data_IF_289758186381
#
_entry.id   IF_289758186381
#
_cell.length_a   1.000
_cell.length_b   1.000
_cell.length_c   1.000
_cell.angle_alpha   90.00
_cell.angle_beta   90.00
_cell.angle_gamma   90.00
#
_symmetry.space_group_name_H-M   'P 1'
#
loop_
_entity.id
_entity.type
_entity.pdbx_description
1 polymer ?
#
# COMPACT_ATOMS: atom_id res chain seq x y z
N UNK A 1 -52.91 18.04 -21.08
CA UNK A 1 -53.59 17.11 -19.92
C UNK A 1 -53.92 15.57 -20.71
N UNK A 2 -54.14 15.03 -19.95
CA UNK A 2 -54.26 13.66 -20.29
C UNK A 2 -55.72 13.45 -19.73
N UNK A 3 -57.03 12.46 -20.62
CA UNK A 3 -57.57 11.94 -20.15
C UNK A 3 -57.66 10.54 -19.70
N UNK A 4 -57.78 10.14 -18.24
CA UNK A 4 -57.56 8.25 -18.24
C UNK A 4 -59.31 8.06 -17.92
N UNK A 5 -59.78 7.18 -18.92
CA UNK A 5 -61.04 6.60 -18.53
C UNK A 5 -61.05 5.27 -18.33
N UNK A 6 -62.03 4.75 -17.29
CA UNK A 6 -61.57 3.57 -16.76
C UNK A 6 -62.92 3.05 -17.40
N UNK A 7 -63.22 2.08 -17.80
CA UNK A 7 -64.52 1.26 -18.11
C UNK A 7 -64.67 -0.19 -18.21
N UNK A 8 -65.52 -0.70 -17.07
CA UNK A 8 -65.85 -2.03 -17.01
C UNK A 8 -66.41 -2.70 -18.26
N UNK A 9 -65.87 -3.68 -18.62
CA UNK A 9 -65.89 -4.50 -19.31
C UNK A 9 -66.87 -5.52 -19.42
N UNK A 10 -66.86 -6.18 -18.64
CA UNK A 10 -68.08 -7.16 -17.47
C UNK A 10 -69.06 -6.75 -17.49
N UNK A 11 -70.29 -7.62 -18.08
CA UNK A 11 -71.79 -7.24 -17.36
C UNK A 11 -72.16 -8.43 -16.10
N UNK A 12 -71.73 -8.21 -15.55
CA UNK A 12 -72.07 -8.44 -13.76
C UNK A 12 -72.40 -7.83 -13.00
N UNK A 13 -73.59 -7.88 -12.67
CA UNK A 13 -74.03 -7.11 -11.75
C UNK A 13 -73.87 -7.22 -9.86
N UNK A 14 -72.33 -7.76 -9.96
CA UNK A 14 -71.50 -7.51 -8.79
C UNK A 14 -71.09 -6.10 -8.34
N UNK A 15 -71.65 -5.50 -7.01
CA UNK A 15 -71.57 -4.36 -6.69
C UNK A 15 -70.10 -3.78 -6.26
N UNK A 16 -68.88 -4.76 -7.24
CA UNK A 16 -67.49 -4.49 -6.60
C UNK A 16 -67.08 -2.88 -7.20
N UNK A 17 -66.54 -2.25 -5.92
CA UNK A 17 -66.03 -0.96 -6.61
C UNK A 17 -64.69 -0.99 -6.94
N UNK A 18 -64.57 -0.78 -7.81
CA UNK A 18 -62.92 -0.23 -8.64
C UNK A 18 -62.77 1.20 -8.00
N UNK A 19 -61.60 0.77 -6.64
CA UNK A 19 -60.77 1.87 -6.97
C UNK A 19 -59.69 2.23 -7.35
N UNK A 20 -59.12 3.57 -7.61
CA UNK A 20 -57.85 3.93 -8.09
C UNK A 20 -57.19 4.22 -7.23
N UNK A 21 -56.23 3.73 -6.61
CA UNK A 21 -55.24 4.55 -5.50
C UNK A 21 -54.35 4.94 -6.19
N UNK A 22 -53.51 4.60 -7.15
CA UNK A 22 -52.23 5.61 -7.31
C UNK A 22 -52.56 5.47 -9.23
N UNK A 23 -51.52 6.25 -9.75
CA UNK A 23 -51.63 6.40 -11.40
C UNK A 23 -49.87 7.10 -11.21
N UNK A 24 -48.82 5.79 -11.89
CA UNK A 24 -47.80 6.43 -12.10
C UNK A 24 -47.47 6.44 -13.59
N UNK A 25 -47.28 7.79 -14.06
CA UNK A 25 -46.88 7.69 -15.02
C UNK A 25 -45.20 7.51 -15.81
N UNK A 26 -44.91 7.01 -16.36
CA UNK A 26 -43.55 6.39 -16.72
C UNK A 26 -43.00 6.83 -18.28
N UNK A 27 -42.35 7.65 -17.56
CA UNK A 27 -41.84 8.36 -18.94
C UNK A 27 -40.08 7.45 -19.30
N UNK A 28 -39.90 6.66 -20.47
CA UNK A 28 -38.87 6.74 -21.02
C UNK A 28 -38.27 7.20 -21.62
N UNK A 29 -37.36 7.92 -20.84
CA UNK A 29 -36.20 8.57 -21.79
C UNK A 29 -35.33 7.64 -22.66
N UNK A 30 -35.67 7.75 -23.33
CA UNK A 30 -34.18 6.87 -25.00
C UNK A 30 -32.57 7.39 -25.21
N UNK A 31 -32.85 8.71 -25.08
CA UNK A 31 -31.84 9.43 -25.06
C UNK A 31 -30.75 9.90 -23.65
N UNK A 32 -30.91 9.20 -22.62
CA UNK A 32 -30.27 9.47 -21.41
C UNK A 32 -28.66 8.71 -21.72
N UNK A 33 -27.61 9.03 -21.96
CA UNK A 33 -26.55 8.91 -21.26
C UNK A 33 -25.98 9.34 -20.67
N UNK A 34 -25.36 8.29 -20.07
CA UNK A 34 -24.44 8.23 -18.76
C UNK A 34 -22.79 8.21 -19.24
N UNK A 35 -22.19 9.06 -19.74
CA UNK A 35 -20.97 8.73 -20.42
C UNK A 35 -19.70 8.28 -19.24
N UNK A 36 -20.07 8.89 -17.99
CA UNK A 36 -19.21 8.78 -16.83
C UNK A 36 -19.08 7.54 -15.82
N UNK A 37 -20.74 7.13 -16.24
CA UNK A 37 -21.04 5.69 -15.05
C UNK A 37 -21.43 4.66 -15.27
N UNK A 38 -21.00 3.40 -15.00
CA UNK A 38 -21.60 2.16 -15.66
C UNK A 38 -22.87 1.89 -15.11
N UNK A 39 -23.80 1.90 -15.35
CA UNK A 39 -24.99 0.82 -15.21
C UNK A 39 -25.23 -0.37 -15.31
N UNK A 40 -25.90 -0.63 -14.12
CA UNK A 40 -26.31 -2.09 -14.46
C UNK A 40 -28.03 -1.91 -13.92
N UNK A 41 -28.73 -2.41 -14.48
CA UNK A 41 -29.91 -2.96 -14.89
C UNK A 41 -30.02 -4.16 -14.46
N UNK A 42 -30.96 -4.62 -13.34
CA UNK A 42 -31.40 -5.80 -12.65
C UNK A 42 -32.85 -6.01 -12.94
N UNK A 43 -33.11 -7.09 -13.79
CA UNK A 43 -34.42 -7.28 -13.81
C UNK A 43 -34.95 -8.47 -13.21
N UNK A 44 -35.32 -8.67 -12.26
CA UNK A 44 -35.98 -9.91 -11.25
C UNK A 44 -37.63 -10.18 -12.03
N UNK A 45 -37.61 -11.27 -12.27
CA UNK A 45 -39.36 -11.80 -12.53
C UNK A 45 -39.90 -12.12 -11.45
N UNK A 46 -41.40 -11.24 -10.95
CA UNK A 46 -41.70 -11.63 -9.70
C UNK A 46 -42.35 -13.32 -9.89
N UNK A 47 -41.76 -13.71 -8.73
CA UNK A 47 -42.46 -15.46 -8.19
C UNK A 47 -42.72 -15.41 -6.83
N UNK A 48 -43.55 -16.22 -6.68
CA UNK A 48 -43.50 -16.33 -4.64
C UNK A 48 -42.19 -16.14 -4.46
N UNK A 49 -41.10 -16.90 -4.50
CA UNK A 49 -39.77 -16.76 -3.71
C UNK A 49 -39.32 -15.16 -3.72
N UNK A 50 -39.75 -14.50 -4.30
CA UNK A 50 -39.39 -13.13 -5.15
C UNK A 50 -40.16 -11.52 -4.54
N UNK A 51 -41.39 -12.24 -4.09
CA UNK A 51 -42.05 -11.25 -3.24
C UNK A 51 -41.95 -11.10 -2.03
N UNK A 52 -41.55 -12.21 -1.21
CA UNK A 52 -41.33 -12.00 0.00
C UNK A 52 -40.20 -10.87 0.29
N UNK A 53 -40.41 -10.06 1.25
CA UNK A 53 -39.81 -9.08 1.55
C UNK A 53 -38.03 -9.15 2.35
N UNK A 54 -37.39 -9.83 1.12
CA UNK A 54 -35.93 -10.09 1.56
C UNK A 54 -35.24 -9.20 0.94
N UNK A 55 -34.53 -8.06 1.35
CA UNK A 55 -33.79 -7.26 1.21
C UNK A 55 -32.18 -7.89 -0.36
N UNK A 56 -32.61 -7.70 -1.32
CA UNK A 56 -31.91 -8.35 -2.34
C UNK A 56 -30.56 -7.32 -2.23
N UNK A 57 -29.41 -8.68 -2.42
CA UNK A 57 -28.04 -7.99 -2.80
C UNK A 57 -27.16 -8.05 -3.81
N UNK A 58 -27.41 -6.79 -4.51
CA UNK A 58 -26.62 -7.47 -5.83
C UNK A 58 -25.00 -7.35 -5.44
N UNK A 59 -24.10 -8.27 -6.07
CA UNK A 59 -22.57 -8.09 -5.89
C UNK A 59 -21.70 -7.74 -7.09
N UNK A 60 -21.13 -7.21 -7.58
CA UNK A 60 -20.24 -7.14 -9.25
C UNK A 60 -18.70 -7.33 -8.54
N UNK A 61 -17.96 -7.82 -9.40
CA UNK A 61 -16.47 -7.44 -9.81
C UNK A 61 -16.77 -6.61 -11.01
N UNK A 62 -15.78 -5.49 -10.10
CA UNK A 62 -15.85 -4.45 -11.27
C UNK A 62 -14.02 -3.65 -11.30
N UNK A 63 -13.90 -3.14 -12.31
CA UNK A 63 -12.60 -2.81 -12.22
C UNK A 63 -12.49 -1.33 -13.01
N UNK A 64 -11.78 -0.87 -11.59
CA UNK A 64 -11.55 1.00 -12.03
C UNK A 64 -10.66 1.54 -12.93
N UNK A 65 -11.47 2.31 -13.87
CA UNK A 65 -10.18 2.75 -14.98
C UNK A 65 -9.84 3.50 -13.71
N UNK A 66 -8.31 4.16 -14.15
CA UNK A 66 -7.61 5.10 -12.86
C UNK A 66 -6.91 5.82 -14.48
N UNK A 67 -6.12 6.76 -13.49
CA UNK A 67 -4.91 7.49 -14.33
C UNK A 67 -3.57 6.87 -14.05
N UNK A 68 -2.81 7.03 -15.06
CA UNK A 68 -1.30 6.83 -14.20
C UNK A 68 -0.09 7.46 -14.75
N UNK A 69 0.76 7.49 -14.88
CA UNK A 69 1.98 7.87 -14.56
C UNK A 69 2.95 7.44 -15.63
N UNK A 70 3.77 8.39 -16.88
CA UNK A 70 4.91 7.69 -17.62
C UNK A 70 6.28 8.34 -17.33
N UNK A 71 6.75 7.28 -16.91
CA UNK A 71 7.65 7.35 -16.41
C UNK A 71 8.98 8.28 -17.24
N UNK A 72 8.68 7.71 -18.33
CA UNK A 72 9.74 8.25 -19.36
C UNK A 72 9.82 9.89 -19.70
N UNK A 73 8.41 10.11 -19.85
CA UNK A 73 7.93 12.00 -19.87
C UNK A 73 8.09 12.65 -18.93
N UNK A 74 8.23 11.60 -17.87
CA UNK A 74 7.44 11.89 -16.53
C UNK A 74 6.52 13.13 -16.33
N UNK A 75 5.19 12.78 -16.46
CA UNK A 75 4.15 13.09 -16.87
C UNK A 75 2.64 12.02 -16.30
N UNK A 76 1.86 12.90 -15.85
CA UNK A 76 0.54 12.06 -15.90
C UNK A 76 -0.45 12.03 -16.78
N UNK A 77 -0.31 10.52 -16.92
CA UNK A 77 -1.57 9.96 -18.22
C UNK A 77 -3.33 10.39 -17.48
N UNK A 78 -3.82 11.47 -17.78
CA UNK A 78 -5.45 11.46 -17.45
C UNK A 78 -6.08 10.55 -18.01
N UNK A 79 -5.32 9.74 -18.81
CA UNK A 79 -6.10 9.11 -20.16
C UNK A 79 -6.82 7.76 -19.02
N UNK A 80 -8.29 7.28 -18.58
CA UNK A 80 -8.58 6.74 -17.62
C UNK A 80 -8.69 5.05 -18.11
N UNK A 81 -7.50 4.42 -17.61
CA UNK A 81 -7.26 2.92 -18.13
C UNK A 81 -7.77 1.85 -17.33
N UNK A 82 -7.87 0.53 -17.03
CA UNK A 82 -8.34 -0.24 -16.29
C UNK A 82 -6.77 -0.96 -15.70
N UNK A 83 -6.51 -0.35 -14.45
CA UNK A 83 -5.49 -0.73 -13.34
C UNK A 83 -6.02 -1.79 -12.17
N UNK A 84 -4.92 -2.45 -11.81
CA UNK A 84 -4.67 -2.66 -10.60
C UNK A 84 -3.28 -2.79 -9.68
N UNK A 85 -2.44 -1.92 -10.13
CA UNK A 85 -1.32 -1.66 -9.54
C UNK A 85 -1.92 -0.48 -8.31
N UNK A 86 -1.03 -0.70 -7.30
CA UNK A 86 -1.15 0.39 -6.07
C UNK A 86 -0.62 1.49 -6.65
N UNK A 87 0.26 1.92 -7.63
CA UNK A 87 0.67 2.91 -8.15
C UNK A 87 -0.10 4.18 -8.40
N UNK A 88 -0.85 3.45 -9.58
CA UNK A 88 -1.91 4.14 -10.50
C UNK A 88 -2.90 4.58 -9.35
N UNK A 89 -3.60 3.53 -8.68
CA UNK A 89 -4.82 3.51 -7.68
C UNK A 89 -4.19 4.38 -6.65
N UNK A 90 -3.28 4.40 -6.23
CA UNK A 90 -2.97 5.79 -5.66
C UNK A 90 -2.55 7.08 -5.51
N UNK A 91 -1.97 7.41 -7.04
CA UNK A 91 -2.18 8.41 -7.97
C UNK A 91 -3.35 8.70 -7.87
N UNK A 92 -4.70 8.09 -8.54
CA UNK A 92 -5.72 8.14 -9.02
C UNK A 92 -6.44 9.07 -7.43
N UNK A 93 -6.14 8.38 -6.60
CA UNK A 93 -7.29 8.81 -4.91
C UNK A 93 -6.38 9.67 -4.55
N UNK A 94 -4.86 10.49 -4.77
CA UNK A 94 -4.77 11.34 -4.34
C UNK A 94 -5.14 12.48 -5.23
N UNK A 95 -4.83 12.55 -6.57
CA UNK A 95 -4.70 13.70 -7.63
C UNK A 95 -6.83 13.65 -7.73
N UNK A 96 -7.14 12.75 -8.07
CA UNK A 96 -8.51 12.67 -8.66
C UNK A 96 -9.66 12.63 -7.32
N UNK A 97 -9.85 11.84 -6.63
CA UNK A 97 -10.92 11.76 -5.63
C UNK A 97 -10.35 12.81 -4.51
N UNK A 98 -8.66 12.96 -4.20
CA UNK A 98 -8.79 13.33 -2.37
C UNK A 98 -8.53 15.24 -3.54
N UNK A 99 -8.59 15.14 -4.90
CA UNK A 99 -8.23 17.02 -5.19
C UNK A 99 -7.14 17.58 -5.22
N UNK A 100 -5.98 16.77 -4.59
CA UNK A 100 -4.58 16.99 -4.39
C UNK A 100 -4.07 17.46 -5.09
N UNK A 101 -3.02 18.80 -5.23
CA UNK A 101 -1.94 19.00 -6.15
C UNK A 101 -1.09 17.97 -6.28
N UNK A 102 -0.09 17.96 -7.87
CA UNK A 102 0.69 16.86 -7.95
C UNK A 102 2.04 17.12 -7.22
N UNK A 103 2.27 18.45 -7.00
CA UNK A 103 3.32 18.69 -6.28
C UNK A 103 3.44 18.49 -4.91
N UNK A 104 2.63 17.82 -4.56
CA UNK A 104 1.55 17.34 -3.13
C UNK A 104 2.25 15.94 -2.84
N UNK A 105 3.06 15.87 -4.27
CA UNK A 105 2.86 13.66 -4.29
C UNK A 105 4.34 13.48 -4.80
N UNK A 106 4.66 12.60 -4.30
CA UNK A 106 6.24 12.27 -4.71
C UNK A 106 6.11 10.96 -5.66
N UNK A 107 5.20 11.86 -7.02
CA UNK A 107 4.92 10.49 -8.02
C UNK A 107 5.79 9.65 -8.61
N UNK A 108 7.06 10.88 -9.05
CA UNK A 108 8.67 9.40 -9.16
C UNK A 108 8.97 8.20 -8.62
N UNK A 109 8.86 8.73 -7.44
CA UNK A 109 9.46 7.82 -6.30
C UNK A 109 8.23 6.81 -6.27
N UNK A 110 7.13 7.14 -6.27
CA UNK A 110 5.66 5.91 -5.92
C UNK A 110 6.09 4.86 -7.31
N UNK A 111 5.94 5.56 -8.63
CA UNK A 111 6.76 4.67 -9.70
C UNK A 111 7.79 4.17 -9.46
N UNK A 112 8.76 4.53 -9.32
CA UNK A 112 10.02 4.03 -9.37
C UNK A 112 9.85 2.56 -8.49
N UNK A 113 9.23 3.00 -7.12
CA UNK A 113 9.19 1.98 -6.25
C UNK A 113 8.20 0.84 -7.07
N UNK A 114 6.78 1.19 -8.26
CA UNK A 114 6.41 0.19 -8.76
C UNK A 114 6.64 -0.62 -9.41
N UNK A 115 8.18 0.35 -10.34
CA UNK A 115 8.91 -0.58 -11.39
C UNK A 115 9.97 -1.95 -10.68
N UNK A 116 10.44 -1.24 -9.14
CA UNK A 116 10.89 -1.95 -8.69
C UNK A 116 10.12 -3.19 -8.20
N UNK A 117 9.09 -3.53 -7.98
CA UNK A 117 8.28 -4.79 -7.37
C UNK A 117 7.37 -5.29 -9.01
N UNK A 118 7.03 -4.85 -9.78
CA UNK A 118 7.13 -5.24 -11.37
C UNK A 118 8.36 -5.96 -11.95
N UNK A 119 9.71 -5.86 -12.03
CA UNK A 119 10.95 -6.11 -11.86
C UNK A 119 11.15 -7.89 -11.32
N UNK A 120 10.04 -8.03 -9.80
CA UNK A 120 10.49 -8.92 -9.33
C UNK A 120 9.16 -9.81 -9.54
N UNK A 121 7.85 -9.33 -9.34
CA UNK A 121 6.28 -9.43 -10.03
C UNK A 121 5.60 -8.85 -9.91
N UNK A 122 4.70 -8.50 -11.07
CA UNK A 122 3.58 -7.54 -10.86
C UNK A 122 3.19 -7.86 -9.87
N UNK A 123 2.48 -9.15 -9.36
CA UNK A 123 1.08 -9.67 -8.68
C UNK A 123 1.32 -9.14 -7.49
N UNK A 124 2.85 -8.91 -7.07
CA UNK A 124 2.96 -8.31 -5.41
C UNK A 124 2.39 -6.70 -5.20
N UNK A 125 2.56 -5.98 -6.31
CA UNK A 125 1.75 -4.43 -6.39
C UNK A 125 0.16 -4.68 -6.53
N UNK A 126 -0.70 -5.42 -6.07
CA UNK A 126 -1.90 -5.38 -7.03
C UNK A 126 -2.54 -5.15 -5.53
N UNK A 127 -4.21 -3.76 -6.13
CA UNK A 127 -4.90 -3.84 -4.64
C UNK A 127 -6.23 -3.64 -5.48
N UNK A 128 -6.81 -4.68 -4.57
CA UNK A 128 -8.44 -5.48 -5.24
C UNK A 128 -9.12 -5.01 -3.50
N UNK A 129 -10.20 -3.59 -3.62
CA UNK A 129 -10.80 -3.54 -2.28
C UNK A 129 -11.71 -2.33 -3.14
N UNK A 130 -12.42 -1.88 -1.92
CA UNK A 130 -13.62 -0.90 -2.31
C UNK A 130 -13.31 -0.26 -0.99
N UNK A 131 -13.23 1.11 -1.25
CA UNK A 131 -13.73 2.21 -0.29
C UNK A 131 -15.42 2.12 0.11
N UNK A 132 -15.64 1.73 0.83
CA UNK A 132 -17.22 1.70 1.06
C UNK A 132 -17.79 2.39 2.14
N UNK A 133 -17.01 2.70 3.09
CA UNK A 133 -16.68 3.57 4.41
C UNK A 133 -16.22 5.69 3.99
N UNK A 134 -17.35 6.18 4.37
CA UNK A 134 -17.43 7.43 3.97
C UNK A 134 -16.31 8.44 4.52
N UNK A 135 -16.35 7.59 6.02
CA UNK A 135 -15.55 8.32 6.94
C UNK A 135 -13.93 8.34 6.89
N UNK A 136 -13.58 7.27 6.25
CA UNK A 136 -12.30 7.08 6.19
C UNK A 136 -11.64 8.02 5.62
N UNK A 137 -10.54 9.24 6.30
CA UNK A 137 -9.89 9.89 5.87
C UNK A 137 -8.96 9.38 4.27
N UNK A 138 -8.30 10.40 3.63
CA UNK A 138 -7.18 10.35 2.55
C UNK A 138 -6.27 9.43 2.40
N UNK A 139 -5.70 9.99 4.02
CA UNK A 139 -4.68 9.66 4.36
C UNK A 139 -4.42 8.34 4.76
N UNK A 140 -5.42 7.43 5.44
CA UNK A 140 -5.78 6.34 5.88
C UNK A 140 -5.96 5.22 4.49
N UNK A 141 -6.29 5.97 2.90
CA UNK A 141 -6.55 5.35 2.21
C UNK A 141 -5.47 4.80 1.42
N UNK A 142 -4.71 6.04 1.21
CA UNK A 142 -3.32 5.61 0.94
C UNK A 142 -2.26 4.96 1.51
N UNK A 143 -2.50 4.91 2.92
CA UNK A 143 -1.41 4.03 3.73
C UNK A 143 -2.45 2.34 3.74
N UNK A 144 -3.55 2.36 3.25
CA UNK A 144 -4.21 0.97 3.20
C UNK A 144 -4.07 0.36 1.88
N UNK A 145 -3.94 1.09 0.65
CA UNK A 145 -3.46 1.01 -0.57
C UNK A 145 -2.02 1.11 -0.83
N UNK A 146 -0.97 1.16 -0.24
CA UNK A 146 0.37 1.29 -0.03
C UNK A 146 0.69 -0.05 0.80
N UNK A 147 0.15 -0.43 1.98
CA UNK A 147 0.49 -1.20 2.71
C UNK A 147 -0.07 -3.03 1.66
N UNK A 148 -0.99 -2.66 1.09
CA UNK A 148 -0.74 -4.00 -0.24
C UNK A 148 0.21 -4.23 -0.75
N UNK A 149 1.16 -3.29 -0.99
CA UNK A 149 2.45 -3.68 -1.63
C UNK A 149 4.10 -3.81 -0.85
N UNK A 150 3.57 -3.84 0.65
CA UNK A 150 4.10 -3.65 1.71
C UNK A 150 4.87 -1.96 1.41
N UNK A 151 4.78 -1.22 0.99
CA UNK A 151 5.09 0.20 0.97
C UNK A 151 4.23 1.36 2.25
N UNK A 152 5.51 2.09 2.92
CA UNK A 152 4.92 2.85 3.59
C UNK A 152 5.23 4.08 3.47
N UNK A 153 4.51 4.90 3.70
CA UNK A 153 3.98 6.43 3.52
C UNK A 153 4.35 6.97 4.89
N UNK A 154 4.93 8.30 4.37
CA UNK A 154 5.25 9.44 5.35
C UNK A 154 5.61 10.97 4.33
N UNK A 155 5.16 11.83 5.41
CA UNK A 155 5.17 12.70 4.84
C UNK A 155 6.71 13.47 5.36
N UNK A 156 7.32 14.49 4.14
CA UNK A 156 8.27 14.62 3.71
C UNK A 156 8.15 16.46 3.25
N UNK A 157 8.56 17.37 4.53
CA UNK A 157 8.13 18.83 4.23
C UNK A 157 6.76 19.52 3.55
N UNK A 158 6.00 18.46 4.14
CA UNK A 158 4.61 18.90 3.10
C UNK A 158 4.00 17.82 2.00
N UNK A 159 5.16 17.09 1.40
CA UNK A 159 5.01 15.90 0.23
C UNK A 159 5.11 14.36 0.88
N UNK A 160 3.83 13.95 0.02
CA UNK A 160 3.67 12.40 0.27
C UNK A 160 4.58 11.65 -0.43
N UNK A 161 5.30 10.98 0.24
CA UNK A 161 6.81 10.26 0.29
C UNK A 161 6.41 8.92 0.47
N UNK A 162 7.30 7.80 -0.15
CA UNK A 162 7.07 6.55 -0.51
C UNK A 162 8.45 5.93 -0.14
N UNK A 163 8.58 4.90 1.18
CA UNK A 163 9.75 4.03 1.16
C UNK A 163 9.00 2.54 1.17
N UNK A 164 10.06 1.63 0.63
CA UNK A 164 9.78 0.11 0.67
C UNK A 164 11.04 -0.37 1.44
N UNK A 165 10.80 -1.70 2.74
CA UNK A 165 11.43 -2.12 2.59
C UNK A 165 11.91 -2.69 1.82
N UNK A 166 13.21 -2.90 0.52
CA UNK A 166 13.84 -3.15 0.05
C UNK A 166 15.45 -3.31 -0.01
N UNK A 167 16.17 -4.57 -0.80
CA UNK A 167 17.29 -4.59 -0.81
C UNK A 167 17.99 -3.37 -0.87
N UNK A 168 18.83 -2.74 -0.26
CA UNK A 168 19.55 -0.74 -0.15
C UNK A 168 21.08 -1.87 -0.98
N UNK A 169 21.69 -0.85 -1.71
CA UNK A 169 22.69 -1.60 -2.29
C UNK A 169 24.21 -0.86 -1.26
N UNK A 170 23.70 0.10 -1.25
CA UNK A 170 24.36 1.85 -0.55
C UNK A 170 23.97 2.37 0.97
N UNK A 171 24.31 2.65 1.70
CA UNK A 171 23.94 3.15 2.93
C UNK A 171 23.87 4.97 2.55
N UNK A 172 22.92 5.59 2.83
CA UNK A 172 22.66 6.85 2.42
C UNK A 172 23.77 7.71 3.40
N UNK A 173 23.67 7.31 4.63
CA UNK A 173 25.10 7.65 5.69
C UNK A 173 25.67 7.05 6.78
N UNK A 174 27.13 7.56 6.99
CA UNK A 174 27.06 6.01 8.24
C UNK A 174 27.38 6.94 9.36
N UNK A 175 26.61 6.60 10.36
CA UNK A 175 26.71 7.48 11.82
C UNK A 175 27.77 7.23 12.81
N UNK A 176 29.25 7.99 12.97
CA UNK A 176 30.11 7.61 13.98
C UNK A 176 30.48 8.34 14.99
N UNK A 177 31.49 8.23 15.79
CA UNK A 177 32.08 9.46 16.83
C UNK A 177 31.89 10.66 16.49
N UNK A 178 32.13 11.13 14.78
CA UNK A 178 32.13 13.01 14.68
C UNK A 178 31.07 13.54 14.59
N UNK A 179 29.62 12.30 14.23
CA UNK A 179 28.59 13.46 13.87
C UNK A 179 27.21 12.51 14.51
N UNK A 180 27.87 12.27 15.89
CA UNK A 180 26.87 11.67 16.89
C UNK A 180 27.05 12.06 18.20
N UNK A 181 26.04 12.70 19.00
CA UNK A 181 26.29 12.94 20.49
C UNK A 181 26.54 11.61 21.21
N UNK A 182 27.67 12.14 22.33
CA UNK A 182 28.45 11.05 22.81
C UNK A 182 27.54 10.28 24.01
N UNK A 183 26.81 10.81 24.01
CA UNK A 183 25.49 10.43 25.51
C UNK A 183 23.85 9.98 24.53
N UNK A 184 24.12 10.12 23.02
CA UNK A 184 22.73 10.17 22.27
C UNK A 184 22.47 8.40 21.76
N UNK A 185 23.59 7.41 22.03
CA UNK A 185 23.71 5.94 21.62
C UNK A 185 23.03 4.93 22.54
N UNK A 186 22.36 4.22 21.65
CA UNK A 186 21.70 2.92 22.88
C UNK A 186 21.34 1.75 21.96
N UNK A 187 21.87 0.93 22.40
CA UNK A 187 21.52 -0.98 21.79
C UNK A 187 20.83 -1.29 22.62
N UNK A 188 19.53 -1.76 21.62
CA UNK A 188 18.83 -2.92 22.89
C UNK A 188 18.48 -4.22 22.02
N UNK A 189 19.05 -5.51 22.56
CA UNK A 189 18.77 -6.28 21.58
C UNK A 189 17.85 -7.72 22.63
N UNK A 190 16.60 -7.98 21.78
CA UNK A 190 16.03 -9.08 21.83
C UNK A 190 16.32 -10.17 21.76
N UNK A 191 16.66 -10.87 22.57
CA UNK A 191 16.96 -12.28 22.99
C UNK A 191 15.67 -13.39 22.57
N UNK A 192 14.93 -13.18 22.45
CA UNK A 192 13.59 -13.93 22.33
C UNK A 192 13.01 -13.29 20.71
N UNK A 193 11.79 -14.04 19.73
CA UNK A 193 11.49 -13.03 19.02
C UNK A 193 10.27 -12.11 19.74
N UNK A 194 10.38 -10.79 18.83
CA UNK A 194 10.00 -10.24 19.35
C UNK A 194 8.88 -9.95 19.01
N UNK A 195 8.05 -9.43 20.99
CA UNK A 195 6.67 -9.95 20.95
C UNK A 195 6.18 -11.03 21.32
N UNK A 196 7.03 -12.25 21.49
CA UNK A 196 6.70 -13.47 21.99
C UNK A 196 6.16 -14.58 20.87
N UNK A 197 5.99 -13.85 20.25
CA UNK A 197 5.15 -14.34 18.72
C UNK A 197 6.40 -15.29 17.83
N UNK A 198 5.74 -16.64 17.45
CA UNK A 198 6.60 -17.50 16.97
C UNK A 198 6.22 -17.98 15.45
N UNK A 199 4.97 -17.04 14.69
CA UNK A 199 5.03 -16.76 13.52
C UNK A 199 4.28 -15.85 13.06
N UNK A 200 3.48 -16.28 11.84
CA UNK A 200 2.50 -14.98 11.05
C UNK A 200 1.57 -15.76 10.29
N UNK A 201 0.33 -15.21 10.53
CA UNK A 201 -0.27 -15.18 10.02
C UNK A 201 -1.49 -14.25 9.10
N UNK A 202 -1.62 -14.33 8.27
CA UNK A 202 -2.01 -13.06 6.88
C UNK A 202 -3.44 -13.61 6.29
N UNK A 203 -4.46 -12.95 6.97
CA UNK A 203 -5.56 -12.90 5.98
C UNK A 203 -5.68 -12.30 4.54
N UNK A 204 -6.15 -13.20 3.84
CA UNK A 204 -6.63 -12.11 2.25
C UNK A 204 -7.92 -12.48 2.04
N UNK A 205 -8.24 -12.29 1.44
CA UNK A 205 -9.78 -12.85 0.33
C UNK A 205 -9.28 -13.55 -1.10
N UNK A 206 -9.74 -15.01 -0.80
CA UNK A 206 -9.67 -15.46 -2.04
C UNK A 206 -10.57 -15.11 -3.29
N UNK A 207 -10.04 -15.46 -4.41
CA UNK A 207 -10.87 -15.06 -5.53
C UNK A 207 -11.50 -15.92 -5.95
N UNK A 208 -11.57 -17.24 -5.99
CA UNK A 208 -12.28 -18.31 -6.45
C UNK A 208 -13.48 -18.45 -5.26
N UNK A 209 -13.57 -18.31 -4.37
CA UNK A 209 -14.74 -18.55 -3.22
C UNK A 209 -15.00 -17.26 -2.68
N UNK A 210 -14.57 -15.98 -3.21
CA UNK A 210 -14.83 -14.90 -2.65
C UNK A 210 -15.23 -14.74 -0.98
N UNK A 211 -13.90 -15.35 0.12
CA UNK A 211 -14.30 -15.90 1.35
C UNK A 211 -13.06 -15.29 1.64
N UNK A 212 -12.90 -15.24 2.98
CA UNK A 212 -11.39 -14.87 4.18
C UNK A 212 -10.79 -16.49 3.72
N UNK A 213 -9.35 -16.11 3.29
CA UNK A 213 -8.63 -17.46 3.76
C UNK A 213 -7.18 -17.11 4.40
N UNK A 214 -6.51 -17.54 4.58
CA UNK A 214 -5.54 -17.39 5.29
C UNK A 214 -4.06 -18.55 5.05
N UNK A 215 -3.09 -17.35 5.42
CA UNK A 215 -1.59 -17.70 5.15
C UNK A 215 -0.77 -18.15 6.20
N UNK A 216 -0.60 -18.88 7.12
CA UNK A 216 0.29 -19.27 7.74
C UNK A 216 1.96 -20.00 8.06
N UNK A 217 2.72 -19.33 8.65
CA UNK A 217 3.74 -19.89 8.81
C UNK A 217 4.40 -19.64 10.14
N UNK A 218 5.12 -21.11 11.06
CA UNK A 218 5.43 -20.97 11.62
C UNK A 218 7.05 -20.75 11.62
N UNK A 219 8.10 -20.09 12.84
CA UNK A 219 9.28 -19.99 13.35
C UNK A 219 9.66 -21.08 13.91
N UNK A 220 10.60 -22.06 13.37
CA UNK A 220 10.90 -23.01 14.29
C UNK A 220 12.97 -23.27 13.74
N UNK A 221 13.43 -22.32 15.34
CA UNK A 221 14.94 -21.39 15.19
C UNK A 221 14.89 -20.82 14.44
N UNK A 222 15.70 -20.67 13.58
CA UNK A 222 16.04 -19.80 12.16
C UNK A 222 15.34 -20.44 10.43
N UNK A 223 14.77 -21.20 10.97
CA UNK A 223 13.57 -21.81 9.65
C UNK A 223 12.09 -21.30 9.36
N UNK A 224 11.80 -20.76 8.35
CA UNK A 224 10.09 -20.62 8.38
C UNK A 224 9.75 -21.71 7.18
N UNK A 225 8.56 -22.58 8.52
CA UNK A 225 8.03 -23.39 7.62
C UNK A 225 6.16 -22.92 7.69
N UNK A 226 5.58 -23.29 6.73
CA UNK A 226 4.30 -23.63 6.55
C UNK A 226 3.77 -24.20 7.56
N UNK A 227 2.52 -23.53 7.94
CA UNK A 227 1.97 -24.01 9.26
C UNK A 227 1.41 -23.17 10.47
N UNK A 228 0.73 -23.86 11.04
CA UNK A 228 -0.26 -22.61 12.45
C UNK A 228 0.82 -22.69 13.19
N UNK A 229 1.38 -21.55 13.80
CA UNK A 229 2.12 -20.93 14.68
C UNK A 229 1.36 -21.27 16.04
N UNK A 230 1.78 -21.15 17.09
CA UNK A 230 1.14 -21.41 18.47
C UNK A 230 0.55 -19.61 18.87
N UNK A 231 1.59 -18.58 18.48
CA UNK A 231 1.06 -17.28 18.77
C UNK A 231 1.30 -16.14 17.77
N UNK A 232 0.52 -16.55 16.78
CA UNK A 232 0.42 -15.71 15.27
C UNK A 232 0.68 -13.83 15.33
N UNK A 233 1.60 -13.98 14.63
CA UNK A 233 1.56 -12.34 14.83
C UNK A 233 0.64 -11.57 13.52
N UNK A 234 -0.63 -11.28 13.79
CA UNK A 234 -1.94 -11.32 12.69
C UNK A 234 -1.85 -10.11 11.88
N UNK A 235 -2.18 -10.17 10.68
CA UNK A 235 -2.07 -9.11 9.91
C UNK A 235 -3.46 -9.44 8.67
N UNK A 236 -4.47 -8.44 8.70
CA UNK A 236 -5.53 -8.47 8.19
C UNK A 236 -5.32 -7.86 7.01
N UNK A 237 -5.22 -8.30 5.84
CA UNK A 237 -4.99 -7.53 4.08
C UNK A 237 -6.20 -8.02 3.05
N UNK A 238 -7.57 -7.69 3.66
CA UNK A 238 -8.84 -7.53 2.85
C UNK A 238 -8.64 -7.43 1.54
N UNK A 239 -7.46 -6.36 1.24
CA UNK A 239 -7.22 -5.84 0.03
C UNK A 239 -6.07 -6.79 -1.18
N UNK A 240 -6.17 -7.80 -0.55
CA UNK A 240 -5.14 -8.36 -1.14
C UNK A 240 -6.08 -9.95 -1.49
N UNK A 241 -6.10 -9.97 -3.04
CA UNK A 241 -6.88 -10.80 -3.59
C UNK A 241 -5.84 -12.33 -4.11
N UNK A 242 -4.85 -12.28 -4.11
CA UNK A 242 -3.73 -13.22 -4.68
C UNK A 242 -3.33 -13.65 -3.40
N UNK A 243 -3.23 -14.96 -2.98
CA UNK A 243 -2.61 -16.05 -2.75
C UNK A 243 -0.83 -15.60 -2.08
N UNK A 244 -0.09 -15.90 -3.60
CA UNK A 244 1.21 -15.38 -3.96
C UNK A 244 1.86 -14.08 -3.01
N UNK A 245 1.09 -12.98 -2.76
CA UNK A 245 0.96 -11.45 -2.30
C UNK A 245 1.11 -11.84 -0.81
N UNK A 246 -0.07 -12.83 -0.58
CA UNK A 246 -0.38 -12.89 0.84
C UNK A 246 0.88 -14.04 1.70
N UNK A 247 1.86 -14.99 0.53
CA UNK A 247 2.71 -15.97 0.58
C UNK A 247 3.58 -14.82 1.57
N UNK A 248 4.02 -14.07 0.36
CA UNK A 248 5.36 -13.15 0.10
C UNK A 248 5.31 -11.67 1.41
N UNK A 249 4.10 -11.47 1.95
CA UNK A 249 4.02 -10.30 2.96
C UNK A 249 4.14 -11.58 4.47
N UNK A 250 3.60 -12.63 4.34
CA UNK A 250 3.83 -13.77 5.48
C UNK A 250 5.53 -13.97 5.60
N UNK A 251 6.19 -14.33 4.59
CA UNK A 251 7.33 -14.69 4.91
C UNK A 251 8.40 -13.41 4.79
N UNK A 252 7.71 -12.58 4.90
CA UNK A 252 8.45 -11.23 5.01
C UNK A 252 8.67 -10.50 6.45
N UNK A 253 7.38 -10.81 6.71
CA UNK A 253 7.31 -10.20 8.35
C UNK A 253 7.97 -11.69 9.40
N UNK A 254 7.57 -12.99 8.87
CA UNK A 254 8.80 -14.36 9.32
C UNK A 254 10.19 -13.83 9.80
N UNK A 255 10.35 -12.78 9.05
CA UNK A 255 12.27 -12.83 8.38
C UNK A 255 12.34 -11.64 9.37
N UNK A 256 11.40 -10.47 9.22
CA UNK A 256 11.33 -9.50 10.23
C UNK A 256 11.74 -9.97 11.62
N UNK A 257 10.80 -10.87 12.54
CA UNK A 257 10.92 -11.97 13.45
C UNK A 257 12.17 -12.28 13.88
N UNK A 258 12.89 -12.83 13.00
CA UNK A 258 13.59 -13.33 12.94
C UNK A 258 15.35 -12.52 12.70
N UNK A 259 15.25 -11.51 12.22
CA UNK A 259 16.60 -10.56 11.79
C UNK A 259 16.46 -9.34 12.39
N UNK A 260 15.05 -8.84 12.74
CA UNK A 260 15.34 -7.56 13.31
C UNK A 260 14.73 -7.78 14.92
N UNK A 261 16.01 -8.07 15.80
CA UNK A 261 15.95 -8.42 16.95
C UNK A 261 17.05 -7.04 17.72
N UNK A 262 16.95 -6.18 16.76
CA UNK A 262 18.14 -4.99 17.59
C UNK A 262 18.05 -3.93 17.20
N UNK A 263 17.69 -3.29 17.85
CA UNK A 263 17.50 -1.72 17.64
C UNK A 263 18.01 -0.78 18.40
N UNK A 264 18.90 0.02 17.36
CA UNK A 264 20.01 0.73 17.96
C UNK A 264 19.28 2.77 17.37
N UNK A 265 19.35 3.07 18.93
CA UNK A 265 19.00 4.55 18.86
C UNK A 265 20.28 5.17 18.88
N UNK A 266 20.04 6.58 17.83
CA UNK A 266 21.65 7.69 17.45
C UNK A 266 20.71 8.82 17.45
N UNK A 267 21.43 10.13 18.46
CA UNK A 267 21.76 11.24 18.01
C UNK A 267 22.68 12.05 17.35
N UNK A 268 22.03 11.76 16.24
CA UNK A 268 22.87 12.42 14.79
C UNK A 268 23.07 14.14 15.15
N UNK A 269 23.64 14.83 14.92
CA UNK A 269 24.55 16.12 14.68
C UNK A 269 23.77 16.52 13.36
N UNK A 270 24.25 17.51 12.25
CA UNK A 270 23.64 17.85 11.40
C UNK A 270 23.38 16.67 10.03
N UNK A 271 23.86 15.80 9.79
CA UNK A 271 24.02 14.93 8.99
C UNK A 271 22.70 14.14 9.49
N UNK A 272 22.07 14.01 10.65
CA UNK A 272 21.26 13.57 10.55
C UNK A 272 19.89 14.29 9.61
N UNK A 273 19.87 15.50 8.88
CA UNK A 273 18.88 16.01 8.86
C UNK A 273 18.65 15.43 7.09
N UNK A 274 20.07 15.19 6.65
CA UNK A 274 20.48 14.08 5.81
C UNK A 274 19.85 12.87 4.92
N UNK A 275 18.47 12.19 6.26
CA UNK A 275 18.50 10.85 6.29
C UNK A 275 16.74 10.84 5.97
N UNK A 276 16.46 10.22 5.36
CA UNK A 276 14.61 9.59 5.58
C UNK A 276 14.35 8.86 5.71
N UNK A 277 13.57 8.90 5.94
CA UNK A 277 12.39 7.47 6.68
C UNK A 277 12.83 6.33 5.26
N UNK A 278 13.19 5.05 5.80
CA UNK A 278 13.79 3.92 4.91
C UNK A 278 15.09 4.17 4.51
N UNK A 279 15.70 4.99 4.66
CA UNK A 279 17.15 5.02 4.27
C UNK A 279 18.13 4.13 4.93
N UNK A 280 19.02 3.04 4.29
CA UNK A 280 19.76 2.61 5.06
C UNK A 280 20.94 3.31 5.36
N UNK A 281 21.30 3.39 6.94
CA UNK A 281 22.42 4.30 7.59
C UNK A 281 23.63 2.86 8.13
N UNK A 282 24.78 3.41 8.44
CA UNK A 282 25.55 2.43 8.35
C UNK A 282 25.77 2.93 10.03
N UNK A 283 25.81 2.59 11.49
CA UNK A 283 25.96 2.80 12.85
C UNK A 283 27.31 1.90 13.20
N UNK A 284 28.79 2.39 13.09
CA UNK A 284 29.63 1.24 13.94
C UNK A 284 29.48 1.06 15.40
N UNK A 285 29.50 -0.50 15.77
CA UNK A 285 29.59 -0.42 17.03
C UNK A 285 31.13 0.14 17.58
N UNK A 286 31.05 0.59 18.54
CA UNK A 286 32.13 1.45 19.50
C UNK A 286 33.58 0.54 19.46
N UNK A 287 33.05 -0.57 19.38
CA UNK A 287 34.18 -1.87 19.41
C UNK A 287 34.57 -2.83 17.83
N UNK A 288 34.07 -1.75 17.02
CA UNK A 288 34.11 -2.05 15.51
C UNK A 288 35.55 -1.34 14.94
N UNK A 289 36.37 -2.30 15.02
CA UNK A 289 37.43 -1.65 14.64
C UNK A 289 37.61 -1.74 13.02
N UNK A 290 36.79 -2.54 12.50
CA UNK A 290 36.52 -2.40 10.73
C UNK A 290 36.01 -1.44 9.94
N UNK A 291 35.83 -0.62 10.59
CA UNK A 291 34.69 0.16 10.20
C UNK A 291 35.84 1.69 10.44
N UNK A 292 36.27 2.56 9.91
CA UNK A 292 37.35 3.78 9.86
C UNK A 292 36.46 4.75 9.22
N UNK A 293 36.63 6.38 9.95
CA UNK A 293 36.28 7.63 8.95
C UNK A 293 37.24 8.32 9.37
N UNK A 294 37.05 9.50 8.19
CA UNK A 294 37.83 10.70 8.59
C UNK A 294 37.30 11.69 7.60
N UNK A 295 37.28 12.96 8.06
CA UNK A 295 36.85 14.26 7.22
C UNK A 295 38.18 14.69 5.90
N UNK A 296 37.94 14.19 4.72
CA UNK A 296 38.55 14.83 3.68
C UNK A 296 38.99 16.57 3.82
N UNK A 297 40.55 16.44 4.13
CA UNK A 297 40.97 17.66 4.51
C UNK A 297 41.76 18.22 3.02
N UNK A 298 42.09 17.12 2.28
CA UNK A 298 42.50 17.75 1.03
C UNK A 298 41.94 17.20 -0.25
N UNK A 299 42.02 17.57 -1.38
CA UNK A 299 42.20 16.62 -2.73
C UNK A 299 42.75 17.09 -3.69
N UNK A 300 43.48 16.07 -4.03
CA UNK A 300 44.38 16.25 -5.65
C UNK A 300 43.85 15.10 -6.60
N UNK A 301 42.91 15.82 -7.72
CA UNK A 301 42.31 14.66 -8.69
C UNK A 301 41.76 13.76 -8.00
N UNK A 302 42.54 12.51 -7.86
CA UNK A 302 41.26 11.13 -7.34
C UNK A 302 41.95 10.62 -5.78
N UNK A 303 43.40 11.49 -5.41
CA UNK A 303 43.95 11.39 -4.06
C UNK A 303 43.36 12.38 -3.08
N UNK A 304 43.00 11.71 -2.46
CA UNK A 304 42.62 12.47 -0.74
C UNK A 304 43.26 12.34 0.04
N UNK A 305 43.55 12.95 0.97
CA UNK A 305 44.10 13.24 2.55
C UNK A 305 43.04 13.48 2.93
N UNK A 306 43.31 12.33 4.40
CA UNK A 306 41.86 12.37 5.48
C UNK A 306 42.30 12.22 6.27
N UNK A 307 41.38 13.32 7.22
CA UNK A 307 41.70 13.89 8.92
C UNK A 307 42.01 12.88 9.97
N UNK A 308 41.68 11.04 9.71
CA UNK A 308 42.17 10.27 10.36
C UNK A 308 42.74 9.35 9.48
N UNK A 309 43.89 8.74 9.96
CA UNK A 309 45.16 7.21 9.45
C UNK A 309 43.22 6.39 9.26
N UNK A 310 43.37 5.98 7.60
CA UNK A 310 42.27 5.04 7.10
C UNK A 310 43.67 3.73 6.90
N UNK A 311 42.94 2.72 7.23
CA UNK A 311 43.72 1.51 7.17
C UNK A 311 43.24 0.83 6.34
N UNK A 312 43.53 0.68 4.69
CA UNK A 312 42.98 -0.93 3.87
C UNK A 312 43.80 -1.76 4.21
N UNK A 313 43.25 -2.76 4.48
CA UNK A 313 43.54 -3.74 4.65
C UNK A 313 42.24 -4.98 4.07
N UNK A 314 42.57 -5.60 3.47
CA UNK A 314 41.27 -6.79 2.41
C UNK A 314 40.56 -6.05 1.51
N UNK A 315 39.18 -6.55 1.31
CA UNK A 315 38.36 -6.13 0.34
C UNK A 315 37.58 -4.66 1.37
N UNK A 316 37.87 -3.71 0.67
CA UNK A 316 36.93 -2.48 1.76
C UNK A 316 36.34 -1.28 0.70
N UNK A 317 35.02 -1.05 1.22
CA UNK A 317 34.51 -0.28 0.52
C UNK A 317 34.65 1.31 1.03
N UNK A 318 34.85 1.95 0.09
CA UNK A 318 34.41 3.64 0.92
C UNK A 318 33.48 4.10 0.01
N UNK A 319 33.11 5.14 0.88
CA UNK A 319 31.64 5.99 1.19
C UNK A 319 32.47 7.47 1.34
N UNK A 320 32.07 8.36 0.15
CA UNK A 320 32.68 9.33 0.07
C UNK A 320 31.34 9.74 -0.23
N UNK A 321 30.99 11.54 0.85
CA UNK A 321 29.70 12.08 1.03
C UNK A 321 30.34 14.03 0.86
N UNK A 322 29.84 14.25 -0.03
CA UNK A 322 29.72 15.52 0.12
C UNK A 322 29.33 16.50 0.85
N UNK A 323 29.01 17.98 0.56
CA UNK A 323 28.36 18.68 1.46
C UNK A 323 27.06 18.93 1.41
N UNK A 324 26.61 18.14 -0.01
CA UNK A 324 25.04 18.39 -0.50
C UNK A 324 24.06 16.42 -0.15
N UNK A 325 25.15 15.73 0.53
CA UNK A 325 24.93 14.62 1.51
C UNK A 325 25.26 13.48 0.33
#
# INVERSE_FOLDING_TARGET
RYAITFQRTDNSSDASKLQVEEIHAVNVRTNVVHAEDSLVMVKVRATENATSGRDRKYNALITRHVISYNMTTQQVDYTLRPSRKFADIALFNWLVVGQQPESSIDIYGLYQIQAEIDAIDPRLGYFDFTFDDEDVSLGSRMETICDAASVSVYDDNGVLSFTRDSKKTSAATIFNRSNTRPDGYSLSYDMTLPGGYDGVEVQYRNPDTNKQDFVRYRISGNSIIEGSPAKAKKFEMLYVRNRFQADERALRECKRLIYSRMTMKVTAMADGEWVNIGDMVQVPDTYDTNQQAGYIVSRVGNDFETSERINFSGTMFVQVTDSSG
#
